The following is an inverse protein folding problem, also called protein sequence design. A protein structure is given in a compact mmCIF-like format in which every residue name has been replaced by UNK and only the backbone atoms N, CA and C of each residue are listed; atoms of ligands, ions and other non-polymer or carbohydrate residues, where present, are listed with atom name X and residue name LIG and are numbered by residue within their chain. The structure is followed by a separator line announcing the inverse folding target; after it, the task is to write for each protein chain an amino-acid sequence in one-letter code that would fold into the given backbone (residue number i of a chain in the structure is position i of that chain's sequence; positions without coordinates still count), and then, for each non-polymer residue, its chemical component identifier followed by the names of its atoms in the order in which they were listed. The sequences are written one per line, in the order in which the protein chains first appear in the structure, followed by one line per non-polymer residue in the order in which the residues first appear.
data_IF_460121800883
#
_entry.id   IF_460121800883
#
_cell.length_a   1.000
_cell.length_b   1.000
_cell.length_c   1.000
_cell.angle_alpha   90.00
_cell.angle_beta   90.00
_cell.angle_gamma   90.00
#
_symmetry.space_group_name_H-M   'P 1'
#
loop_
_entity.id
_entity.type
_entity.pdbx_description
1 polymer ?
#
# COMPACT_ATOMS: atom_id res chain seq x y z
N UNK A 1 -36.15 67.07 13.39
CA UNK A 1 -37.01 65.89 13.55
C UNK A 1 -36.49 64.26 13.62
N UNK A 2 -36.99 63.37 14.22
CA UNK A 2 -37.13 63.21 15.61
C UNK A 2 -36.46 62.03 16.51
N UNK A 3 -35.46 62.10 17.87
CA UNK A 3 -35.85 61.01 18.36
C UNK A 3 -36.63 60.23 19.44
N UNK A 4 -36.36 59.27 19.73
CA UNK A 4 -35.34 58.20 19.91
C UNK A 4 -36.67 57.23 20.75
N UNK A 5 -36.00 55.47 21.18
CA UNK A 5 -36.29 55.23 22.12
C UNK A 5 -35.66 53.28 21.76
N UNK A 6 -34.93 52.84 23.06
CA UNK A 6 -34.63 52.04 23.27
C UNK A 6 -35.62 51.32 24.69
N UNK A 7 -34.95 50.16 25.61
CA UNK A 7 -34.72 48.95 25.52
C UNK A 7 -35.77 48.36 25.67
N UNK A 8 -35.76 46.41 26.55
CA UNK A 8 -34.71 45.66 26.63
C UNK A 8 -35.34 44.40 26.36
N UNK A 9 -34.98 42.86 27.03
CA UNK A 9 -33.81 42.36 27.92
C UNK A 9 -33.40 41.24 27.21
N UNK A 10 -33.41 40.20 28.01
CA UNK A 10 -32.14 38.80 27.73
C UNK A 10 -33.26 37.36 28.24
N UNK A 11 -32.78 36.44 27.81
CA UNK A 11 -33.25 35.01 28.24
C UNK A 11 -32.35 34.19 27.66
N UNK A 12 -31.23 33.44 28.38
CA UNK A 12 -31.60 32.24 29.31
C UNK A 12 -31.47 30.94 28.91
N UNK A 13 -30.41 29.50 28.52
CA UNK A 13 -29.97 28.13 28.70
C UNK A 13 -31.45 27.79 28.76
N UNK A 14 -31.29 26.82 27.88
CA UNK A 14 -31.02 25.40 28.39
C UNK A 14 -30.52 24.51 27.32
N UNK A 15 -29.52 23.62 27.68
CA UNK A 15 -29.66 22.46 28.36
C UNK A 15 -30.51 20.95 28.01
N UNK A 16 -29.96 20.21 27.33
CA UNK A 16 -30.85 18.95 26.76
C UNK A 16 -30.57 17.87 27.62
N UNK A 17 -32.04 17.34 28.26
CA UNK A 17 -32.45 16.43 29.41
C UNK A 17 -31.82 15.17 29.38
N UNK A 18 -31.09 14.61 30.23
CA UNK A 18 -30.84 13.03 30.60
C UNK A 18 -32.78 12.31 31.16
N UNK A 19 -33.59 11.16 30.89
CA UNK A 19 -34.42 11.51 31.62
C UNK A 19 -34.45 9.37 32.00
N UNK A 20 -34.24 9.06 33.21
CA UNK A 20 -33.32 7.79 33.62
C UNK A 20 -33.81 6.69 33.22
N UNK A 21 -33.80 5.38 33.20
CA UNK A 21 -33.62 4.21 33.93
C UNK A 21 -34.75 3.31 33.31
N UNK A 22 -34.44 2.00 33.03
CA UNK A 22 -35.26 0.69 32.91
C UNK A 22 -33.92 -0.55 33.77
N UNK A 23 -34.46 -1.10 34.79
CA UNK A 23 -33.62 -2.00 35.46
C UNK A 23 -32.75 -3.63 34.74
N UNK A 24 -31.74 -3.71 35.29
CA UNK A 24 -31.15 -5.01 34.99
C UNK A 24 -31.78 -6.15 35.40
N UNK A 25 -32.07 -6.97 34.40
CA UNK A 25 -32.74 -8.40 34.40
C UNK A 25 -32.12 -9.49 33.94
N UNK A 26 -31.55 -10.53 34.63
CA UNK A 26 -30.73 -11.73 34.68
C UNK A 26 -31.96 -12.67 33.80
N UNK A 27 -31.28 -13.17 32.43
CA UNK A 27 -32.04 -14.17 32.27
C UNK A 27 -30.77 -15.09 30.80
N UNK A 28 -30.54 -16.23 31.30
CA UNK A 28 -29.63 -17.16 30.75
C UNK A 28 -30.37 -17.79 29.21
N UNK A 29 -29.65 -17.16 28.00
CA UNK A 29 -30.16 -18.48 26.98
C UNK A 29 -28.99 -18.93 26.24
N UNK A 30 -28.03 -19.90 25.53
CA UNK A 30 -27.31 -19.86 25.00
C UNK A 30 -27.23 -19.60 23.69
N UNK A 31 -27.37 -18.39 23.39
CA UNK A 31 -27.71 -18.74 21.52
C UNK A 31 -26.40 -19.16 21.12
N UNK A 32 -26.47 -20.10 19.99
CA UNK A 32 -25.41 -20.59 19.48
C UNK A 32 -24.83 -19.80 18.64
N UNK A 33 -23.62 -19.21 18.74
CA UNK A 33 -22.97 -18.35 18.38
C UNK A 33 -22.45 -18.80 16.91
N UNK A 34 -22.65 -18.69 15.91
CA UNK A 34 -22.28 -19.05 14.64
C UNK A 34 -20.88 -18.62 14.37
N UNK A 35 -19.79 -19.60 13.84
CA UNK A 35 -18.62 -19.45 14.30
C UNK A 35 -18.15 -18.24 13.37
N UNK A 36 -18.41 -17.65 12.05
CA UNK A 36 -18.81 -16.26 11.35
C UNK A 36 -18.54 -15.25 12.30
N UNK A 37 -18.45 -15.04 13.64
CA UNK A 37 -18.52 -14.02 14.71
C UNK A 37 -17.31 -14.01 15.32
N UNK A 38 -16.56 -15.15 15.48
CA UNK A 38 -15.38 -15.53 15.78
C UNK A 38 -14.21 -15.22 15.00
N UNK A 39 -14.17 -15.54 13.95
CA UNK A 39 -12.84 -15.72 12.90
C UNK A 39 -12.81 -14.08 12.69
N UNK A 40 -13.55 -12.99 12.07
CA UNK A 40 -13.43 -11.72 12.31
C UNK A 40 -12.93 -11.25 13.54
N UNK A 41 -12.38 -11.86 14.49
CA UNK A 41 -12.06 -11.18 15.40
C UNK A 41 -10.24 -11.05 15.63
N UNK A 42 -9.99 -12.09 14.96
CA UNK A 42 -8.47 -11.69 14.78
C UNK A 42 -7.93 -11.09 14.09
N UNK A 43 -8.71 -9.87 13.06
CA UNK A 43 -8.06 -8.70 11.91
C UNK A 43 -8.38 -7.53 12.97
N UNK A 44 -7.26 -6.95 12.73
CA UNK A 44 -7.46 -5.41 13.40
C UNK A 44 -8.41 -4.41 12.63
N UNK A 45 -8.76 -3.54 13.11
CA UNK A 45 -10.33 -2.68 12.44
C UNK A 45 -9.79 -2.49 11.37
N UNK A 46 -8.16 -1.73 10.75
CA UNK A 46 -7.27 -1.00 9.95
C UNK A 46 -7.75 -2.08 8.89
N UNK A 47 -6.84 -3.44 9.30
CA UNK A 47 -7.02 -4.29 7.81
C UNK A 47 -8.58 -4.72 7.69
N UNK A 48 -9.90 -4.87 8.61
CA UNK A 48 -10.73 -4.86 8.01
C UNK A 48 -11.26 -3.49 6.97
N UNK A 49 -11.40 -2.42 7.37
CA UNK A 49 -11.17 -1.50 6.69
C UNK A 49 -10.47 -1.20 5.10
N UNK A 50 -9.23 -2.14 5.30
CA UNK A 50 -8.28 -2.41 4.03
C UNK A 50 -8.96 -3.04 3.03
N UNK A 51 -9.52 -4.61 3.66
CA UNK A 51 -9.79 -5.28 2.76
C UNK A 51 -11.16 -5.01 2.57
N UNK A 52 -12.56 -4.40 3.01
CA UNK A 52 -13.46 -3.71 2.22
C UNK A 52 -12.54 -2.43 0.92
N UNK A 53 -12.06 -2.04 1.09
CA UNK A 53 -11.87 -1.18 0.52
C UNK A 53 -11.01 -1.70 -0.82
N UNK A 54 -10.23 -2.58 -0.82
CA UNK A 54 -9.63 -3.98 -2.21
C UNK A 54 -10.96 -4.17 -2.52
N UNK A 55 -11.98 -5.13 -2.01
CA UNK A 55 -13.04 -5.78 -1.92
C UNK A 55 -13.70 -5.05 -2.86
N UNK A 56 -13.95 -3.67 -2.64
CA UNK A 56 -15.12 -2.73 -3.69
C UNK A 56 -14.19 -2.13 -5.27
N UNK A 57 -12.88 -1.93 -4.97
CA UNK A 57 -12.35 -1.72 -6.40
C UNK A 57 -12.26 -2.95 -6.92
N UNK A 58 -12.17 -3.91 -6.42
CA UNK A 58 -12.12 -5.03 -7.80
C UNK A 58 -13.39 -5.31 -7.35
N UNK A 59 -14.67 -5.06 -7.25
CA UNK A 59 -16.02 -5.15 -8.12
C UNK A 59 -16.36 -4.00 -8.63
N UNK A 60 -15.97 -2.70 -8.19
CA UNK A 60 -15.86 -1.35 -9.05
C UNK A 60 -15.20 -1.62 -10.78
N UNK A 61 -14.00 -2.42 -10.82
CA UNK A 61 -13.48 -3.21 -11.82
C UNK A 61 -14.06 -4.16 -12.67
N UNK A 62 -15.13 -4.84 -12.08
CA UNK A 62 -15.67 -5.91 -12.91
C UNK A 62 -14.71 -7.25 -12.94
N UNK A 63 -13.44 -7.38 -11.67
CA UNK A 63 -12.18 -8.16 -12.01
C UNK A 63 -12.20 -9.37 -11.23
N UNK A 64 -13.17 -9.05 -10.18
CA UNK A 64 -13.70 -10.22 -8.87
C UNK A 64 -15.18 -11.33 -9.29
N UNK A 65 -14.72 -12.60 -9.24
CA UNK A 65 -15.86 -13.32 -9.51
C UNK A 65 -17.35 -12.91 -9.06
N UNK A 66 -18.30 -12.46 -9.36
CA UNK A 66 -19.63 -12.14 -8.88
C UNK A 66 -20.47 -13.41 -8.13
N UNK A 67 -19.78 -14.53 -8.87
CA UNK A 67 -21.02 -16.06 -7.69
C UNK A 67 -19.90 -16.77 -6.90
N UNK A 68 -19.29 -15.81 -6.21
CA UNK A 68 -18.46 -17.04 -4.85
C UNK A 68 -18.66 -15.71 -3.44
N UNK A 69 -18.36 -16.25 -2.71
CA UNK A 69 -18.19 -15.57 -1.08
C UNK A 69 -16.64 -14.85 -1.01
N UNK A 70 -16.18 -14.05 -1.89
CA UNK A 70 -15.08 -13.21 -2.61
C UNK A 70 -14.70 -12.97 -1.24
N UNK A 71 -14.96 -12.54 -0.14
CA UNK A 71 -14.85 -11.62 1.50
C UNK A 71 -14.27 -12.97 1.79
N UNK A 72 -14.42 -14.09 2.00
CA UNK A 72 -14.46 -15.11 2.38
C UNK A 72 -12.95 -15.91 2.09
N UNK A 73 -13.06 -15.87 0.70
CA UNK A 73 -12.06 -15.99 0.21
C UNK A 73 -10.73 -15.39 -0.06
N UNK A 74 -11.13 -14.11 0.24
CA UNK A 74 -9.43 -13.38 0.74
C UNK A 74 -9.15 -13.54 1.94
N UNK A 75 -9.85 -13.67 2.63
CA UNK A 75 -9.32 -13.99 4.18
C UNK A 75 -8.91 -15.18 4.45
N UNK A 76 -9.26 -16.17 3.08
CA UNK A 76 -8.38 -17.59 3.06
C UNK A 76 -7.23 -17.03 2.84
N UNK A 77 -7.15 -16.20 1.84
CA UNK A 77 -5.51 -16.22 0.81
C UNK A 77 -4.77 -15.21 2.25
N UNK A 78 -4.99 -14.53 2.78
CA UNK A 78 -4.55 -13.46 3.97
C UNK A 78 -4.11 -14.81 5.75
N UNK A 79 -5.39 -15.37 5.95
CA UNK A 79 -4.60 -16.54 6.80
C UNK A 79 -3.53 -17.60 5.93
N UNK A 80 -3.50 -18.18 4.52
CA UNK A 80 -2.85 -19.68 4.33
C UNK A 80 -1.63 -18.44 4.30
N UNK A 81 -1.09 -17.43 4.13
CA UNK A 81 -0.32 -16.72 3.52
C UNK A 81 0.38 -16.30 5.35
N UNK A 82 -0.21 -15.81 6.38
CA UNK A 82 0.48 -16.07 8.14
C UNK A 82 0.41 -17.18 7.96
N UNK A 83 -0.03 -17.84 8.29
CA UNK A 83 0.41 -19.34 7.92
C UNK A 83 1.57 -20.49 7.69
N UNK A 84 1.35 -20.01 6.39
CA UNK A 84 2.29 -21.11 5.19
C UNK A 84 3.63 -19.78 4.83
N UNK A 85 3.67 -18.76 4.43
CA UNK A 85 4.62 -18.07 4.27
C UNK A 85 5.05 -17.11 5.37
N UNK A 86 4.26 -16.65 6.44
CA UNK A 86 5.30 -15.80 7.31
C UNK A 86 5.50 -16.14 8.62
N UNK A 87 4.66 -17.75 8.93
CA UNK A 87 5.03 -18.40 10.32
C UNK A 87 4.73 -17.18 11.43
N UNK A 88 3.74 -16.12 10.78
CA UNK A 88 3.96 -14.74 12.23
C UNK A 88 2.55 -14.41 11.54
N UNK A 89 1.62 -13.77 12.76
CA UNK A 89 0.55 -12.86 13.05
C UNK A 89 1.15 -11.06 12.54
N UNK A 90 0.95 -10.56 11.70
CA UNK A 90 1.35 -9.49 11.79
C UNK A 90 0.36 -8.32 11.65
N UNK A 91 -0.34 -7.45 12.46
CA UNK A 91 -1.02 -6.19 12.31
C UNK A 91 -1.08 -5.39 10.74
N UNK A 92 -0.29 -5.05 10.40
CA UNK A 92 0.06 -4.73 9.15
C UNK A 92 -0.51 -5.42 7.92
N UNK A 93 -0.97 -4.39 6.95
CA UNK A 93 -2.12 -4.92 6.12
C UNK A 93 -1.49 -5.10 4.81
N UNK A 94 -1.62 -6.64 4.56
CA UNK A 94 -0.87 -7.31 3.42
C UNK A 94 -0.97 -6.72 1.78
N UNK A 95 -0.83 -5.37 1.48
CA UNK A 95 -1.34 -5.20 0.06
C UNK A 95 -1.05 -6.13 -1.27
N UNK A 96 0.40 -6.80 -1.15
CA UNK A 96 0.72 -7.40 -2.20
C UNK A 96 0.07 -8.94 -2.12
N UNK A 97 -0.53 -9.36 -1.41
CA UNK A 97 -1.48 -10.53 -0.96
C UNK A 97 -2.92 -9.56 -1.55
N UNK A 98 -3.39 -8.98 -1.05
CA UNK A 98 -4.89 -8.52 -1.60
C UNK A 98 -4.41 -8.27 -3.48
N UNK A 99 -3.58 -7.81 -3.98
CA UNK A 99 -3.42 -7.46 -5.24
C UNK A 99 -3.17 -8.93 -6.05
N UNK A 100 -2.24 -9.91 -5.77
CA UNK A 100 -2.39 -11.22 -6.14
C UNK A 100 -3.98 -11.50 -6.13
N UNK A 101 -4.58 -11.47 -5.39
CA UNK A 101 -6.33 -11.42 -5.49
C UNK A 101 -6.79 -11.31 -6.04
N UNK A 102 -6.57 -10.17 -6.29
CA UNK A 102 -7.37 -9.56 -7.45
C UNK A 102 -7.12 -9.75 -8.69
N UNK A 103 -5.54 -10.00 -9.42
CA UNK A 103 -5.25 -10.43 -10.25
C UNK A 103 -5.92 -11.82 -11.01
N UNK A 104 -5.87 -13.05 -9.91
CA UNK A 104 -6.36 -13.97 -10.22
C UNK A 104 -8.24 -14.26 -9.93
N UNK A 105 -8.65 -12.86 -9.80
CA UNK A 105 -10.34 -12.55 -9.83
C UNK A 105 -10.77 -13.39 -8.47
N UNK A 106 -10.26 -13.29 -7.52
CA UNK A 106 -10.74 -13.62 -6.35
C UNK A 106 -10.40 -15.58 -6.01
N UNK A 107 -9.81 -16.12 -6.64
CA UNK A 107 -9.28 -17.65 -7.08
C UNK A 107 -8.15 -18.01 -5.77
N UNK A 108 -9.08 -18.73 -4.65
CA UNK A 108 -8.30 -19.01 -3.38
C UNK A 108 -7.15 -19.85 -3.87
N UNK A 109 -6.95 -20.84 -4.80
CA UNK A 109 -6.06 -21.84 -5.06
C UNK A 109 -4.79 -21.19 -5.97
N UNK A 110 -5.26 -20.30 -7.13
CA UNK A 110 -4.03 -19.42 -8.14
C UNK A 110 -3.69 -18.81 -6.97
N UNK A 111 -4.17 -18.14 -6.19
CA UNK A 111 -3.37 -17.13 -5.53
C UNK A 111 -2.46 -17.65 -4.73
N UNK A 112 -2.60 -18.91 -3.78
CA UNK A 112 -1.91 -19.48 -2.83
C UNK A 112 -0.81 -20.68 -3.90
N UNK A 113 -0.94 -20.97 -4.76
CA UNK A 113 0.47 -21.45 -5.91
C UNK A 113 1.24 -20.24 -6.19
N UNK A 114 0.59 -18.83 -6.35
CA UNK A 114 1.54 -17.70 -7.05
C UNK A 114 2.34 -17.14 -5.78
N UNK A 115 1.39 -17.12 -4.43
CA UNK A 115 2.27 -16.45 -3.38
C UNK A 115 3.33 -17.50 -3.27
N UNK A 116 2.96 -18.82 -3.17
CA UNK A 116 4.09 -20.13 -2.79
C UNK A 116 5.36 -20.04 -4.01
N UNK A 117 4.99 -19.70 -5.10
CA UNK A 117 6.03 -19.67 -5.86
C UNK A 117 6.65 -18.03 -5.88
N UNK A 118 5.76 -17.67 -5.44
CA UNK A 118 6.54 -15.68 -5.41
C UNK A 118 7.64 -15.54 -3.97
N UNK A 119 7.09 -15.99 -3.15
CA UNK A 119 8.43 -16.16 -1.53
C UNK A 119 9.65 -16.90 -1.89
N UNK A 120 9.57 -17.64 -3.07
CA UNK A 120 10.63 -18.67 -3.07
C UNK A 120 11.94 -17.77 -4.19
N UNK A 121 11.32 -16.46 -5.00
CA UNK A 121 12.27 -15.42 -5.57
C UNK A 121 12.60 -14.22 -4.91
N UNK A 122 13.90 -13.81 -5.34
CA UNK A 122 14.66 -12.75 -4.59
C UNK A 122 13.42 -11.45 -4.71
N UNK A 123 12.61 -11.41 -5.98
CA UNK A 123 11.75 -10.08 -6.79
C UNK A 123 10.40 -9.80 -5.32
N UNK A 124 10.22 -11.23 -4.69
CA UNK A 124 8.75 -11.44 -3.63
C UNK A 124 9.60 -10.76 -2.78
N UNK A 125 10.63 -10.82 -2.36
CA UNK A 125 11.37 -9.83 -1.22
C UNK A 125 11.23 -8.34 -1.50
N UNK A 126 11.36 -8.09 -2.90
CA UNK A 126 11.38 -6.23 -3.27
C UNK A 126 9.52 -5.78 -3.47
N UNK A 127 9.10 -6.61 -3.74
CA UNK A 127 7.51 -6.35 -4.24
C UNK A 127 6.57 -6.48 -2.82
N UNK A 128 6.91 -7.05 -1.61
CA UNK A 128 6.22 -7.74 -1.06
C UNK A 128 6.79 -7.29 0.30
N UNK A 129 6.90 -6.14 1.16
CA UNK A 129 7.14 -5.80 2.39
C UNK A 129 6.50 -6.39 3.37
N UNK A 130 5.85 -7.57 3.62
CA UNK A 130 5.13 -8.06 4.41
C UNK A 130 6.08 -9.29 4.49
N UNK A 131 6.23 -10.08 3.58
CA UNK A 131 7.30 -11.10 3.29
C UNK A 131 8.11 -11.35 3.73
N UNK A 132 8.76 -9.87 3.57
CA UNK A 132 10.71 -9.19 3.78
C UNK A 132 10.64 -8.83 5.27
N UNK A 133 9.56 -8.08 6.17
CA UNK A 133 9.60 -8.51 7.17
C UNK A 133 9.36 -9.72 7.70
N UNK A 134 8.55 -10.98 7.25
CA UNK A 134 9.07 -12.08 8.32
C UNK A 134 9.60 -12.62 7.49
N UNK A 135 10.90 -12.42 7.05
CA UNK A 135 12.29 -13.31 7.05
C UNK A 135 12.64 -13.00 8.52
N UNK A 136 12.67 -12.03 9.23
CA UNK A 136 13.15 -11.67 10.30
C UNK A 136 12.22 -11.87 11.08
N UNK A 137 13.30 -12.93 12.45
CA UNK A 137 12.92 -12.83 14.10
C UNK A 137 13.34 -11.75 14.56
N UNK A 138 13.42 -10.64 14.18
CA UNK A 138 13.79 -9.79 15.02
C UNK A 138 13.11 -8.31 14.66
N UNK A 139 12.20 -7.81 15.71
CA UNK A 139 11.71 -6.86 15.67
C UNK A 139 12.07 -5.38 15.51
N UNK A 140 13.47 -5.81 15.90
CA UNK A 140 14.74 -4.55 15.59
C UNK A 140 14.86 -3.83 14.42
N UNK A 141 14.95 -4.70 13.04
CA UNK A 141 15.07 -4.81 11.88
C UNK A 141 13.19 -5.22 10.95
N UNK A 142 12.93 -4.06 10.46
CA UNK A 142 12.39 -4.43 9.16
C UNK A 142 12.52 -4.55 7.77
N UNK A 143 13.03 -5.68 7.17
CA UNK A 143 13.30 -5.79 5.78
C UNK A 143 12.83 -5.37 4.99
N UNK A 144 11.11 -4.99 5.39
CA UNK A 144 10.23 -4.62 3.89
C UNK A 144 10.49 -3.07 4.20
N UNK A 145 10.31 -2.67 4.93
CA UNK A 145 10.77 -0.73 5.52
C UNK A 145 11.84 -0.59 4.74
N UNK A 146 13.14 -1.43 5.47
CA UNK A 146 14.83 -0.99 4.75
C UNK A 146 14.59 -1.22 3.43
N UNK A 147 13.74 -2.38 2.31
CA UNK A 147 13.52 -1.76 0.80
C UNK A 147 12.60 -1.21 0.58
N UNK A 148 11.86 -0.61 0.87
CA UNK A 148 11.25 0.47 0.47
C UNK A 148 11.96 1.39 0.57
N UNK A 149 12.61 1.68 1.68
CA UNK A 149 13.54 2.70 1.59
C UNK A 149 14.43 3.18 0.82
N UNK A 150 14.87 1.56 0.50
CA UNK A 150 16.16 1.62 -0.50
C UNK A 150 15.78 1.74 -2.20
N UNK A 151 14.21 0.95 -2.27
CA UNK A 151 13.90 1.68 -3.58
C UNK A 151 13.69 3.12 -3.62
N UNK A 152 12.98 3.98 -2.46
CA UNK A 152 13.22 5.28 -2.43
C UNK A 152 14.30 6.01 -2.37
N UNK A 153 15.44 5.13 -1.97
CA UNK A 153 16.66 6.11 -1.55
C UNK A 153 17.63 5.82 -3.30
N UNK A 154 17.17 5.01 -4.13
CA UNK A 154 17.57 4.82 -5.26
C UNK A 154 16.63 5.68 -6.37
N UNK A 155 15.55 5.86 -5.85
CA UNK A 155 14.96 6.87 -6.81
C UNK A 155 15.62 8.11 -6.73
N UNK A 156 16.03 8.40 -5.35
CA UNK A 156 16.29 9.80 -5.56
C UNK A 156 17.78 10.29 -6.07
N UNK A 157 18.80 8.91 -5.96
CA UNK A 157 19.68 8.74 -6.71
C UNK A 157 19.99 8.88 -8.35
N UNK A 158 18.83 8.19 -8.76
CA UNK A 158 18.55 8.32 -10.07
C UNK A 158 18.17 9.82 -10.59
N UNK A 159 17.04 10.16 -9.51
CA UNK A 159 16.70 11.44 -10.00
C UNK A 159 17.56 12.53 -9.94
N UNK A 160 18.34 13.16 -9.43
CA UNK A 160 18.80 13.74 -8.97
C UNK A 160 20.38 13.46 -9.97
N UNK A 161 20.65 12.34 -11.04
CA UNK A 161 21.62 12.40 -11.50
C UNK A 161 21.00 13.08 -13.13
N UNK A 162 19.42 12.41 -13.69
CA UNK A 162 18.86 12.25 -14.66
C UNK A 162 18.00 13.41 -14.45
N UNK A 163 17.26 13.95 -14.00
CA UNK A 163 16.57 14.76 -14.03
C UNK A 163 16.93 16.02 -12.55
N UNK A 164 18.28 16.65 -12.42
CA UNK A 164 18.17 17.54 -11.39
C UNK A 164 17.22 18.44 -11.12
N UNK A 165 16.74 19.07 -12.02
CA UNK A 165 15.42 20.21 -12.04
C UNK A 165 14.11 19.87 -10.92
N UNK A 166 13.95 18.14 -11.12
CA UNK A 166 12.69 17.57 -10.74
C UNK A 166 12.82 17.05 -9.34
N UNK A 167 14.60 16.58 -9.13
CA UNK A 167 14.72 16.18 -7.61
C UNK A 167 14.98 17.49 -6.35
N UNK A 168 15.30 18.61 -7.38
CA UNK A 168 15.46 19.85 -6.26
C UNK A 168 14.19 20.20 -6.28
N UNK A 169 12.83 20.35 -6.92
CA UNK A 169 11.19 20.23 -6.87
C UNK A 169 10.77 19.47 -6.15
N UNK A 170 11.16 18.37 -5.71
CA UNK A 170 10.97 17.23 -4.68
C UNK A 170 11.64 17.80 -3.18
N UNK A 171 12.56 18.17 -3.05
CA UNK A 171 13.22 18.76 -1.92
C UNK A 171 12.75 20.18 -1.19
N UNK A 172 12.75 21.25 -2.11
CA UNK A 172 12.11 22.18 -1.98
C UNK A 172 10.53 22.43 -1.48
N UNK A 173 9.55 21.00 -1.75
CA UNK A 173 8.58 21.53 -0.98
C UNK A 173 9.08 20.80 0.38
N UNK A 174 7.91 21.72 1.24
CA UNK A 174 8.00 21.64 2.48
C UNK A 174 7.50 20.27 3.04
N UNK A 175 7.18 19.69 2.61
CA UNK A 175 6.60 18.27 2.81
C UNK A 175 7.18 17.22 2.09
N UNK A 176 7.51 16.32 2.76
CA UNK A 176 8.54 15.16 2.61
C UNK A 176 7.88 14.43 1.31
N UNK A 177 7.38 14.70 0.19
CA UNK A 177 6.63 13.90 -1.22
C UNK A 177 7.28 12.55 -1.26
N UNK A 178 8.53 12.03 -1.12
CA UNK A 178 9.32 10.75 -0.81
C UNK A 178 8.63 10.44 0.17
N UNK A 179 7.52 10.38 0.61
CA UNK A 179 6.64 9.65 1.89
C UNK A 179 5.57 9.29 1.06
N UNK A 180 4.77 10.01 0.01
CA UNK A 180 3.63 9.71 -0.48
C UNK A 180 4.19 8.58 -1.78
N UNK A 181 5.66 8.97 -2.22
CA UNK A 181 5.81 7.90 -3.10
C UNK A 181 6.58 6.62 -2.42
N UNK A 182 6.45 6.49 -1.28
CA UNK A 182 6.97 5.59 -0.58
C UNK A 182 5.39 4.72 -0.23
N UNK A 183 4.27 5.23 -0.08
CA UNK A 183 3.48 5.13 0.39
C UNK A 183 2.76 4.23 -0.78
N UNK A 184 3.10 4.87 -2.48
CA UNK A 184 2.33 4.04 -3.57
C UNK A 184 2.89 2.80 -3.58
N UNK A 185 4.65 2.50 -3.71
CA UNK A 185 5.23 1.67 -3.69
C UNK A 185 4.81 0.62 -2.86
N UNK A 186 4.55 0.77 -1.81
CA UNK A 186 4.17 0.05 -0.58
C UNK A 186 2.57 -0.15 -0.80
N UNK A 187 1.69 0.37 -1.20
CA UNK A 187 0.65 -0.06 -1.83
C UNK A 187 0.31 -0.20 -3.44
N UNK A 188 1.54 -0.83 -4.05
CA UNK A 188 1.79 -1.17 -5.62
C UNK A 188 0.37 -0.40 -6.13
N UNK A 189 1.04 1.11 -6.29
CA UNK A 189 0.01 2.27 -6.70
C UNK A 189 -1.39 1.54 -7.12
N UNK A 190 -1.88 0.73 -5.98
CA UNK A 190 -3.88 0.87 -5.97
C UNK A 190 -4.16 2.17 -5.52
N UNK A 191 -5.10 2.19 -6.77
CA UNK A 191 -6.01 3.79 -6.53
C UNK A 191 -5.12 5.25 -6.63
N UNK A 192 -3.64 4.39 -7.03
CA UNK A 192 -2.87 5.83 -7.51
C UNK A 192 -2.82 5.43 -9.36
N UNK A 193 -2.68 4.67 -9.27
CA UNK A 193 -2.81 4.01 -11.15
C UNK A 193 -4.03 3.68 -11.38
N UNK A 194 -4.20 3.65 -12.94
CA UNK A 194 -5.46 2.55 -13.53
C UNK A 194 -4.76 1.19 -13.75
N UNK A 195 -5.80 0.59 -13.17
CA UNK A 195 -5.48 -1.41 -13.08
C UNK A 195 -4.33 -1.47 -13.79
N UNK A 196 -4.69 -1.42 -15.10
CA UNK A 196 -4.12 -1.94 -16.30
C UNK A 196 -2.60 -1.79 -15.89
N UNK A 197 -2.07 -0.23 -15.47
CA UNK A 197 -0.79 0.45 -15.32
C UNK A 197 -0.57 -0.25 -14.00
N UNK A 198 -1.15 -0.92 -12.92
CA UNK A 198 -1.04 -1.22 -11.77
C UNK A 198 -0.06 -3.14 -11.84
N UNK A 199 -0.84 -4.22 -13.21
CA UNK A 199 -0.77 -5.20 -14.00
C UNK A 199 0.90 -4.59 -14.34
N UNK A 200 0.95 -3.73 -15.64
CA UNK A 200 2.39 -3.70 -15.96
C UNK A 200 3.50 -3.21 -14.87
N UNK A 201 3.50 -2.74 -14.18
CA UNK A 201 4.14 -2.68 -12.59
C UNK A 201 4.80 -3.04 -12.11
N UNK A 202 3.85 -4.26 -11.68
CA UNK A 202 4.10 -5.77 -11.38
C UNK A 202 4.80 -6.62 -12.61
N UNK A 203 4.12 -6.84 -13.65
CA UNK A 203 5.17 -7.69 -15.08
C UNK A 203 6.64 -6.94 -14.86
N UNK A 204 6.92 -5.77 -15.24
CA UNK A 204 8.06 -5.01 -15.46
C UNK A 204 8.74 -5.81 -14.13
N UNK A 205 8.39 -5.57 -13.03
CA UNK A 205 9.43 -5.70 -11.76
C UNK A 205 9.93 -7.50 -11.78
N UNK A 206 8.93 -8.11 -12.34
CA UNK A 206 8.78 -9.48 -12.24
C UNK A 206 9.80 -9.99 -13.24
N UNK A 207 9.62 -9.35 -14.18
CA UNK A 207 10.52 -10.27 -15.92
C UNK A 207 11.88 -9.31 -15.99
N UNK A 208 11.77 -8.17 -15.12
CA UNK A 208 13.36 -7.51 -15.99
C UNK A 208 13.92 -7.35 -14.73
N UNK A 209 13.62 -7.43 -13.29
CA UNK A 209 14.61 -7.11 -11.98
C UNK A 209 13.65 -6.39 -11.28
N UNK A 210 14.44 -6.03 -9.90
CA UNK A 210 14.05 -5.65 -8.76
C UNK A 210 14.83 -4.07 -8.69
N UNK A 211 15.56 -4.05 -9.67
CA UNK A 211 15.30 -2.52 -10.46
C UNK A 211 14.97 -1.81 -11.02
N UNK A 212 14.00 -2.19 -12.07
CA UNK A 212 13.08 -1.83 -12.45
C UNK A 212 11.72 -0.81 -11.72
N UNK A 213 11.32 -1.46 -10.17
CA UNK A 213 10.74 -0.69 -9.28
C UNK A 213 11.00 0.61 -8.67
N UNK A 214 12.23 1.02 -9.40
CA UNK A 214 12.94 2.24 -9.07
C UNK A 214 12.92 2.96 -10.62
N UNK A 215 13.19 2.80 -11.27
CA UNK A 215 13.14 2.69 -13.36
C UNK A 215 11.34 3.22 -13.30
N UNK A 216 10.43 2.20 -12.59
CA UNK A 216 9.34 2.88 -13.18
C UNK A 216 8.79 4.65 -12.41
N UNK A 217 9.26 4.38 -11.10
CA UNK A 217 9.07 5.25 -10.26
C UNK A 217 9.51 6.54 -10.94
N UNK A 218 10.71 6.58 -10.99
CA UNK A 218 11.33 7.81 -11.82
C UNK A 218 11.36 8.25 -12.90
N UNK A 219 10.13 7.15 -13.55
CA UNK A 219 9.64 7.61 -14.84
C UNK A 219 8.36 8.29 -14.73
N UNK A 220 7.83 7.65 -13.69
CA UNK A 220 6.25 8.13 -13.46
C UNK A 220 6.45 9.52 -12.73
N UNK A 221 7.55 9.84 -12.57
CA UNK A 221 8.11 11.12 -11.42
C UNK A 221 8.35 12.27 -12.77
N UNK A 222 9.39 11.66 -13.58
CA UNK A 222 9.39 12.66 -14.94
C UNK A 222 7.96 12.96 -15.54
N UNK A 223 6.93 11.74 -15.68
CA UNK A 223 5.74 12.16 -16.07
C UNK A 223 5.19 13.42 -15.99
N UNK A 224 5.00 13.19 -14.59
CA UNK A 224 4.51 14.22 -13.05
C UNK A 224 4.96 15.76 -12.89
N UNK A 225 6.13 15.30 -13.95
CA UNK A 225 7.08 16.73 -13.53
C UNK A 225 6.37 18.26 -13.61
N UNK A 226 5.46 18.32 -14.55
CA UNK A 226 4.48 19.21 -14.84
C UNK A 226 3.93 20.03 -13.83
N UNK A 227 2.98 19.15 -13.25
CA UNK A 227 2.07 19.20 -11.88
C UNK A 227 3.24 19.51 -10.52
N UNK A 228 4.58 18.84 -10.61
CA UNK A 228 5.54 18.51 -9.56
C UNK A 228 5.84 19.87 -9.38
N UNK A 229 6.49 20.28 -10.23
CA UNK A 229 7.04 21.62 -10.42
C UNK A 229 5.77 22.70 -10.36
N UNK A 230 4.95 22.86 -10.76
CA UNK A 230 3.96 23.65 -10.69
C UNK A 230 3.57 24.03 -8.89
N UNK A 231 3.72 23.10 -8.41
CA UNK A 231 3.25 22.74 -7.18
C UNK A 231 3.80 22.97 -6.09
N UNK A 232 4.95 23.11 -6.45
CA UNK A 232 6.69 23.56 -5.89
C UNK A 232 6.29 24.54 -4.76
N UNK A 233 6.46 24.43 -3.30
CA UNK A 233 6.13 25.07 -2.43
C UNK A 233 5.06 25.48 -1.62
N UNK A 234 3.74 24.49 -2.27
CA UNK A 234 2.75 24.86 -1.87
C UNK A 234 1.88 23.70 -1.49
N UNK A 235 1.21 23.27 -0.36
CA UNK A 235 0.36 22.72 0.53
C UNK A 235 -0.47 21.92 -0.58
N UNK A 236 -0.96 22.34 -1.37
CA UNK A 236 -2.15 22.23 -2.39
C UNK A 236 -1.57 21.29 -3.46
N UNK A 237 0.26 20.73 -3.19
CA UNK A 237 0.65 19.91 -3.94
C UNK A 237 0.89 18.29 -3.26
N UNK A 238 0.35 18.53 -2.13
CA UNK A 238 0.42 16.94 -1.37
C UNK A 238 -0.78 16.40 -1.79
N UNK A 239 -2.34 17.54 -1.24
CA UNK A 239 -3.40 16.82 -1.29
C UNK A 239 -4.22 16.51 -3.11
N UNK A 240 -3.17 17.23 -3.91
CA UNK A 240 -3.80 16.83 -5.10
C UNK A 240 -2.83 15.40 -5.74
N UNK A 241 -1.63 15.14 -5.24
CA UNK A 241 -1.17 14.06 -5.15
C UNK A 241 -1.31 12.47 -4.63
N UNK A 242 -1.91 13.32 -3.02
CA UNK A 242 -2.10 11.82 -2.20
C UNK A 242 -3.75 11.35 -2.63
N UNK A 243 -4.50 12.43 -3.40
CA UNK A 243 -6.08 12.29 -3.74
C UNK A 243 -6.25 11.87 -4.98
N UNK A 244 -5.67 11.98 -6.16
CA UNK A 244 -5.81 11.82 -7.63
C UNK A 244 -5.02 10.76 -8.33
N UNK A 245 -5.91 9.86 -8.78
CA UNK A 245 -5.23 9.20 -10.09
C UNK A 245 -4.85 10.09 -11.44
N UNK A 246 -3.67 9.43 -11.12
CA UNK A 246 -2.45 9.65 -12.37
C UNK A 246 -3.51 9.42 -13.79
N UNK A 247 -4.09 9.85 -14.20
CA UNK A 247 -4.14 9.36 -15.33
C UNK A 247 -3.17 10.39 -16.78
N UNK A 248 -3.59 9.64 -18.02
CA UNK A 248 -2.46 10.24 -18.94
C UNK A 248 -1.19 9.26 -18.65
N UNK A 249 -0.77 8.60 -17.99
CA UNK A 249 0.30 7.27 -18.24
C UNK A 249 0.21 6.54 -18.43
N UNK A 250 1.20 5.81 -18.90
CA UNK A 250 1.22 4.77 -19.63
C UNK A 250 2.74 3.89 -19.73
N UNK A 251 3.04 2.92 -19.21
CA UNK A 251 4.06 2.05 -18.59
C UNK A 251 4.85 2.25 -20.13
N UNK A 252 4.01 1.75 -21.43
CA UNK A 252 4.34 1.39 -22.47
C UNK A 252 5.24 2.77 -22.84
N UNK A 253 4.89 4.02 -23.42
CA UNK A 253 5.63 5.17 -23.75
C UNK A 253 6.59 5.39 -23.00
N UNK A 254 6.73 4.53 -21.91
CA UNK A 254 8.29 4.53 -21.00
C UNK A 254 9.19 4.01 -20.50
N UNK A 255 8.79 2.33 -21.53
CA UNK A 255 9.79 1.12 -21.72
C UNK A 255 10.89 1.35 -22.15
N UNK A 256 11.44 2.79 -23.45
CA UNK A 256 12.45 3.18 -23.90
C UNK A 256 13.39 3.45 -22.87
N UNK A 257 13.38 4.82 -22.01
CA UNK A 257 13.58 5.44 -21.19
C UNK A 257 13.71 4.73 -19.34
N UNK A 258 13.22 3.72 -19.46
CA UNK A 258 13.50 2.93 -18.68
C UNK A 258 14.82 2.12 -18.79
N UNK A 259 14.20 1.35 -20.04
CA UNK A 259 15.62 0.49 -20.52
C UNK A 259 17.00 1.42 -20.85
N UNK A 260 16.64 2.90 -21.12
CA UNK A 260 18.25 3.78 -20.93
C UNK A 260 18.29 3.63 -19.18
N UNK A 261 17.62 4.22 -18.48
CA UNK A 261 17.97 4.19 -17.15
C UNK A 261 18.92 2.73 -16.64
N UNK A 262 18.04 1.90 -16.90
CA UNK A 262 18.26 0.30 -16.55
C UNK A 262 20.20 -0.02 -17.49
N UNK A 263 20.41 0.48 -18.41
CA UNK A 263 21.38 0.37 -19.19
C UNK A 263 22.89 1.29 -18.67
N UNK A 264 22.13 2.40 -17.76
CA UNK A 264 23.35 3.23 -17.11
C UNK A 264 23.39 3.21 -15.63
N UNK A 265 22.41 2.72 -14.85
CA UNK A 265 22.40 2.28 -13.64
C UNK A 265 22.04 0.97 -12.76
N UNK A 266 21.64 -0.39 -13.42
CA UNK A 266 21.89 -1.45 -13.35
C UNK A 266 22.91 -1.76 -12.40
N UNK A 267 23.81 -1.45 -12.40
CA UNK A 267 25.28 -2.18 -12.04
C UNK A 267 25.48 -1.91 -10.59
N UNK A 268 24.59 -0.63 -10.58
CA UNK A 268 24.72 -0.19 -9.18
C UNK A 268 23.42 -0.48 -8.25
N UNK A 269 22.27 -0.23 -8.65
CA UNK A 269 20.91 -0.31 -8.28
C UNK A 269 20.41 -1.58 -7.64
N UNK A 270 20.72 -3.00 -8.46
CA UNK A 270 20.31 -4.15 -8.87
C UNK A 270 21.43 -4.89 -7.04
N UNK A 271 22.54 -4.70 -7.13
CA UNK A 271 22.90 -5.00 -5.97
C UNK A 271 22.43 -4.07 -4.84
N UNK A 272 22.48 -3.26 -5.12
CA UNK A 272 21.69 -2.38 -3.38
C UNK A 272 20.37 -2.92 -3.17
N UNK A 273 19.93 -2.98 -4.00
CA UNK A 273 18.36 -3.84 -3.83
C UNK A 273 18.43 -4.93 -3.34
N UNK A 274 19.02 -6.15 -3.89
CA UNK A 274 19.15 -7.28 -3.67
C UNK A 274 20.31 -7.76 -2.96
N UNK A 275 21.69 -7.17 -2.24
CA UNK A 275 22.50 -7.78 -1.24
C UNK A 275 21.28 -7.61 0.31
N UNK A 276 21.05 -6.65 0.16
CA UNK A 276 20.21 -6.21 1.34
C UNK A 276 19.59 -7.56 1.74
N UNK A 277 18.49 -7.76 0.68
CA UNK A 277 17.61 -9.60 0.73
C UNK A 277 18.11 -10.70 0.95
N UNK A 278 19.91 -10.65 0.65
CA UNK A 278 20.17 -12.08 0.25
C UNK A 278 21.35 -11.87 1.60
N UNK A 279 21.86 -10.85 2.42
CA UNK A 279 22.08 -10.69 3.45
C UNK A 279 21.31 -11.74 5.01
N UNK A 280 19.80 -11.11 4.64
CA UNK A 280 18.65 -11.32 5.40
C UNK A 280 18.11 -12.74 4.95
N UNK A 281 18.50 -13.33 4.17
CA UNK A 281 17.92 -14.53 3.47
C UNK A 281 19.22 -15.59 3.93
N UNK A 282 20.29 -15.34 3.86
CA UNK A 282 21.55 -15.87 4.68
C UNK A 282 21.43 -15.99 5.74
N UNK A 283 20.60 -14.90 7.04
CA UNK A 283 21.10 -15.30 8.59
C UNK A 283 19.64 -16.11 9.09
N UNK A 284 18.69 -16.38 8.25
CA UNK A 284 17.91 -17.18 8.52
C UNK A 284 17.78 -18.71 8.30
N UNK A 285 18.66 -19.16 7.29
CA UNK A 285 19.09 -20.47 6.64
C UNK A 285 20.22 -21.13 7.89
N UNK A 286 20.38 -20.60 9.48
CA UNK A 286 21.36 -21.74 9.91
C UNK A 286 20.47 -22.93 11.03
N UNK A 287 19.48 -22.89 10.69
CA UNK A 287 18.25 -23.65 11.38
C UNK A 287 17.30 -24.16 11.36
N UNK A 288 16.86 -24.34 10.54
CA UNK A 288 15.97 -25.66 9.79
C UNK A 288 16.52 -26.90 8.71
N UNK A 289 17.11 -27.62 9.47
CA UNK A 289 17.43 -29.12 9.33
C UNK A 289 16.71 -30.21 10.56
#
# INVERSE_FOLDING_TARGET
ATTPTSPPPASASNTFNLVPGVTLSSASTPVSLSNEGLELQLLSESQKAVLDLVLRYGSELQILNANGNVRENLIEVLKYTQSNIFHSSSDKCDWFTMIIFLIYGGNVERCRCALANLSGLLVGGVLWPSFADSLTNSHEIMPGQMTLAGIIHNVQLVLSIEIPTLYLALQASETCLWNVVGEWVRCIFLGVLPWVEVCHYLILVLLQGPDYAVYFVVALLRHMKGVIIKYAGSYKSLVALQTGVIYGWSAGDHLNFMEALSRRHRRTILPALVNSLCNLRRQCTPHQL
#
